data_IF_431496968971
#
_entry.id   IF_431496968971
#
_cell.length_a   1.000
_cell.length_b   1.000
_cell.length_c   1.000
_cell.angle_alpha   90.00
_cell.angle_beta   90.00
_cell.angle_gamma   90.00
#
_symmetry.space_group_name_H-M   'P 1'
#
loop_
_entity.id
_entity.type
_entity.pdbx_description
1 polymer ?
#
# COMPACT_ATOMS: atom_id res chain seq x y z
N UNK A 1 13.37 -21.62 9.67
CA UNK A 1 13.72 -20.32 10.68
C UNK A 1 12.82 -19.07 10.66
N UNK A 2 12.03 -18.93 9.77
CA UNK A 2 10.86 -18.09 10.02
C UNK A 2 9.48 -19.10 9.59
N UNK A 3 9.27 -20.08 10.24
CA UNK A 3 7.70 -21.13 10.33
C UNK A 3 6.54 -20.84 9.74
N UNK A 4 6.15 -19.91 10.72
CA UNK A 4 4.95 -18.96 10.41
C UNK A 4 5.00 -18.62 9.67
N UNK A 5 5.74 -17.42 9.09
CA UNK A 5 5.96 -16.57 8.08
C UNK A 5 6.00 -16.92 6.63
N UNK A 6 5.93 -17.99 6.52
CA UNK A 6 6.63 -18.84 5.31
C UNK A 6 5.02 -20.31 5.07
N UNK A 7 4.61 -20.04 5.94
CA UNK A 7 3.71 -21.18 5.92
C UNK A 7 2.21 -20.49 4.72
N UNK A 8 2.13 -21.22 4.03
CA UNK A 8 0.99 -20.68 3.27
C UNK A 8 -0.52 -20.55 3.62
N UNK A 9 -1.52 -19.90 3.23
CA UNK A 9 -2.94 -19.41 3.89
C UNK A 9 -3.84 -19.23 2.65
N UNK A 10 -4.60 -20.26 2.78
CA UNK A 10 -5.78 -19.77 1.34
C UNK A 10 -6.90 -19.17 2.18
N UNK A 11 -7.72 -18.46 1.08
CA UNK A 11 -8.55 -17.33 1.64
C UNK A 11 -9.71 -17.20 -0.07
N UNK A 12 -10.75 -18.06 0.50
CA UNK A 12 -11.69 -18.77 -0.46
C UNK A 12 -10.92 -19.40 -1.49
N UNK A 13 -11.01 -19.14 -3.15
CA UNK A 13 -10.29 -19.94 -4.06
C UNK A 13 -8.77 -19.37 -4.08
N UNK A 14 -8.53 -18.06 -3.24
CA UNK A 14 -7.22 -17.96 -3.53
C UNK A 14 -6.11 -18.29 -2.48
N UNK A 15 -4.88 -19.28 -3.10
CA UNK A 15 -3.69 -19.49 -1.68
C UNK A 15 -2.63 -18.83 -1.86
N UNK A 16 -2.01 -17.96 -0.85
CA UNK A 16 -1.04 -17.27 -1.05
C UNK A 16 0.36 -18.43 -0.44
N UNK A 17 1.95 -18.35 -1.05
CA UNK A 17 2.67 -19.19 -0.74
C UNK A 17 3.29 -18.97 0.45
N UNK A 18 2.63 -17.94 1.09
CA UNK A 18 3.73 -17.37 2.01
C UNK A 18 2.46 -16.30 2.85
N UNK A 19 2.91 -15.78 3.95
CA UNK A 19 1.69 -14.29 4.88
C UNK A 19 2.69 -13.40 4.60
N UNK A 20 3.66 -12.61 3.87
CA UNK A 20 4.22 -11.64 3.48
C UNK A 20 3.26 -11.01 2.22
N UNK A 21 2.50 -9.41 2.65
CA UNK A 21 2.26 -8.98 1.18
C UNK A 21 2.83 -7.77 1.22
N UNK A 22 3.09 -7.38 -0.67
CA UNK A 22 3.39 -5.98 -0.73
C UNK A 22 2.35 -5.25 -0.68
N UNK A 23 1.56 -3.92 0.19
CA UNK A 23 0.91 -3.52 0.21
C UNK A 23 0.71 -2.50 -1.15
N UNK A 24 -0.79 -1.86 -1.39
CA UNK A 24 -0.95 -0.46 -2.06
C UNK A 24 -0.40 0.13 -1.63
N UNK A 25 0.67 0.65 -2.45
CA UNK A 25 1.56 2.23 -2.05
C UNK A 25 1.84 2.84 -3.55
N UNK A 26 1.44 4.25 -3.49
CA UNK A 26 1.39 5.07 -4.20
C UNK A 26 2.57 5.51 -5.29
N UNK A 27 2.90 5.27 -6.36
CA UNK A 27 4.14 5.32 -7.14
C UNK A 27 4.50 6.61 -7.61
N UNK A 28 3.42 7.02 -8.03
CA UNK A 28 3.46 8.18 -8.90
C UNK A 28 4.11 8.07 -10.40
N UNK A 29 4.29 6.36 -10.94
CA UNK A 29 5.20 6.21 -11.75
C UNK A 29 3.73 5.99 -13.42
N UNK A 30 2.56 6.34 -12.83
CA UNK A 30 1.67 6.64 -14.05
C UNK A 30 1.76 7.61 -15.23
N UNK A 31 1.48 7.71 -16.29
CA UNK A 31 1.20 8.68 -17.16
C UNK A 31 0.12 8.57 -17.81
N UNK A 32 -0.73 9.66 -17.57
CA UNK A 32 -2.25 9.63 -17.32
C UNK A 32 -3.11 8.72 -17.28
N UNK A 33 -3.00 8.67 -15.98
CA UNK A 33 -3.78 7.24 -15.11
C UNK A 33 -3.34 5.49 -15.48
N UNK A 34 -2.72 5.65 -16.49
CA UNK A 34 -2.09 3.76 -17.30
C UNK A 34 -1.02 3.24 -16.29
N UNK A 35 -1.19 2.02 -16.62
CA UNK A 35 -0.12 1.36 -15.93
C UNK A 35 1.03 1.70 -16.94
N UNK A 36 1.78 1.52 -16.61
CA UNK A 36 3.44 1.35 -17.55
C UNK A 36 4.31 0.34 -17.30
N UNK A 37 5.31 0.46 -18.15
CA UNK A 37 6.70 -0.24 -17.37
C UNK A 37 7.99 -0.26 -16.48
N UNK A 38 6.66 0.95 -15.80
CA UNK A 38 8.05 1.19 -14.26
C UNK A 38 6.95 0.01 -13.67
N UNK A 39 5.81 0.50 -13.73
CA UNK A 39 4.08 -0.46 -12.71
C UNK A 39 4.95 -1.94 -13.09
N UNK A 40 5.14 -2.42 -13.96
CA UNK A 40 4.86 -3.68 -14.07
C UNK A 40 6.56 -4.19 -13.99
N UNK A 41 7.79 -3.55 -13.84
CA UNK A 41 8.76 -4.01 -13.32
C UNK A 41 9.33 -4.21 -12.21
N UNK A 42 8.07 -2.86 -11.38
CA UNK A 42 8.30 -2.93 -9.56
C UNK A 42 8.03 -3.79 -9.54
N UNK A 43 6.55 -3.85 -9.32
CA UNK A 43 5.56 -5.45 -9.09
C UNK A 43 6.56 -6.70 -9.67
N UNK A 44 7.02 -6.84 -10.78
CA UNK A 44 7.83 -7.97 -10.99
C UNK A 44 8.69 -7.98 -10.21
N UNK A 45 9.51 -7.02 -9.75
CA UNK A 45 10.63 -7.25 -8.76
C UNK A 45 10.35 -7.67 -7.52
N UNK A 46 9.21 -7.44 -7.02
CA UNK A 46 8.70 -7.86 -5.67
C UNK A 46 7.77 -9.37 -5.80
N UNK A 47 7.02 -9.93 -6.69
CA UNK A 47 7.04 -11.31 -7.14
C UNK A 47 7.76 -12.18 -7.39
N UNK A 48 8.79 -11.89 -7.77
CA UNK A 48 10.09 -12.56 -8.42
C UNK A 48 11.24 -12.46 -6.53
N UNK A 49 11.22 -11.44 -6.45
CA UNK A 49 11.58 -11.75 -4.75
C UNK A 49 10.66 -12.25 -3.80
N UNK A 50 9.36 -12.79 -3.65
CA UNK A 50 8.95 -13.93 -2.97
C UNK A 50 7.83 -13.38 -2.14
N UNK A 51 7.21 -12.13 -2.58
CA UNK A 51 6.31 -11.16 -2.20
C UNK A 51 4.53 -12.59 -2.24
N UNK A 52 4.02 -12.52 -1.49
CA UNK A 52 3.02 -13.77 -1.78
C UNK A 52 1.80 -13.46 -2.48
N UNK A 53 1.45 -11.38 -2.55
CA UNK A 53 0.29 -10.76 -2.62
C UNK A 53 1.16 -9.76 -2.85
N UNK A 54 0.80 -9.13 -4.20
CA UNK A 54 1.19 -7.57 -4.26
C UNK A 54 -0.45 -6.87 -4.88
N UNK A 55 -0.51 -5.91 -3.79
CA UNK A 55 -1.37 -5.18 -3.96
C UNK A 55 -0.99 -3.85 -4.76
N UNK A 56 -1.67 -3.70 -5.92
CA UNK A 56 -1.59 -2.48 -6.62
C UNK A 56 -1.82 -1.25 -6.24
N UNK A 57 -1.39 -0.63 -6.17
CA UNK A 57 -1.80 1.16 -5.42
C UNK A 57 -3.05 1.59 -5.70
N UNK A 58 -3.10 2.37 -5.25
CA UNK A 58 -4.75 3.47 -5.55
C UNK A 58 -5.50 3.45 -6.96
N UNK A 59 -6.62 3.09 -6.98
CA UNK A 59 -6.63 3.17 -8.68
C UNK A 59 -8.00 3.68 -8.31
N UNK A 60 -8.02 4.81 -9.24
CA UNK A 60 -9.46 6.00 -9.10
C UNK A 60 -10.73 5.08 -9.74
N UNK A 61 -12.03 4.96 -9.04
CA UNK A 61 -13.07 4.47 -9.32
C UNK A 61 -13.68 5.05 -10.84
N UNK A 62 -13.60 6.55 -10.08
CA UNK A 62 -14.75 7.74 -10.47
C UNK A 62 -13.99 8.64 -11.26
N UNK A 63 -14.39 8.48 -12.81
CA UNK A 63 -13.51 9.38 -13.89
C UNK A 63 -13.22 10.86 -13.65
N UNK A 64 -14.15 11.74 -13.31
CA UNK A 64 -14.01 12.65 -12.79
C UNK A 64 -12.99 13.37 -11.88
N UNK A 65 -13.21 12.43 -10.61
CA UNK A 65 -12.11 12.05 -9.46
C UNK A 65 -10.83 11.70 -9.33
N UNK A 66 -10.21 11.37 -10.52
CA UNK A 66 -9.71 10.54 -10.54
C UNK A 66 -8.14 11.69 -11.24
N UNK A 67 -7.44 11.98 -10.42
CA UNK A 67 -5.74 12.81 -10.44
C UNK A 67 -5.18 12.00 -11.70
N UNK A 68 -4.60 12.72 -12.42
CA UNK A 68 -3.61 12.22 -13.16
C UNK A 68 -1.96 11.50 -12.94
N UNK A 69 -1.76 11.75 -11.79
CA UNK A 69 -0.72 10.96 -11.28
C UNK A 69 -1.06 9.87 -10.33
N UNK A 70 -2.43 9.46 -9.90
CA UNK A 70 -2.74 7.96 -9.96
C UNK A 70 -2.98 6.85 -10.78
N UNK A 71 -3.49 5.88 -10.42
CA UNK A 71 -3.83 4.83 -11.35
C UNK A 71 -5.29 5.37 -11.77
N UNK A 72 -5.87 4.62 -12.41
CA UNK A 72 -7.49 4.91 -12.81
C UNK A 72 -8.32 3.56 -13.47
N UNK A 73 -9.23 2.83 -12.76
CA UNK A 73 -9.88 1.48 -13.59
C UNK A 73 -11.45 2.35 -13.83
N UNK A 74 -11.38 3.75 -13.59
CA UNK A 74 -13.09 4.10 -13.73
C UNK A 74 -13.80 4.03 -15.52
N UNK A 75 -12.80 3.65 -16.24
CA UNK A 75 -13.28 3.15 -17.64
C UNK A 75 -12.79 1.99 -18.58
N UNK A 76 -13.49 1.21 -19.06
CA UNK A 76 -12.50 -0.22 -19.64
C UNK A 76 -11.19 -0.08 -20.48
N UNK A 77 -11.00 1.29 -20.84
CA UNK A 77 -10.21 1.64 -21.43
C UNK A 77 -8.81 1.38 -20.78
N UNK A 78 -8.53 1.02 -19.41
CA UNK A 78 -7.44 1.02 -18.34
C UNK A 78 -7.08 -0.74 -18.15
N UNK A 79 -8.42 -1.64 -18.83
CA UNK A 79 -8.31 -3.07 -18.60
C UNK A 79 -7.09 -3.51 -18.42
N UNK A 80 -6.42 -3.14 -20.58
CA UNK A 80 -5.67 -4.10 -21.26
C UNK A 80 -4.23 -3.86 -20.47
N UNK A 81 -4.17 -2.72 -19.76
CA UNK A 81 -2.50 -2.14 -19.24
C UNK A 81 -2.60 -2.44 -17.73
N UNK A 82 -3.76 -2.86 -17.00
CA UNK A 82 -3.81 -3.60 -15.43
C UNK A 82 -3.88 -5.14 -16.15
N UNK A 83 -4.39 -5.55 -17.35
CA UNK A 83 -3.94 -7.09 -17.43
C UNK A 83 -2.58 -7.63 -18.01
N UNK A 84 -2.15 -6.38 -18.58
CA UNK A 84 -0.49 -6.63 -18.49
C UNK A 84 0.60 -6.93 -17.11
N UNK A 85 0.17 -6.33 -16.35
CA UNK A 85 0.73 -6.19 -15.12
C UNK A 85 0.65 -7.31 -14.29
N UNK A 86 -1.21 -7.95 -14.22
CA UNK A 86 -1.64 -8.79 -13.71
C UNK A 86 -0.77 -10.76 -14.28
N UNK A 87 -0.27 -10.42 -15.34
CA UNK A 87 -0.24 -11.30 -16.10
C UNK A 87 1.40 -11.11 -15.70
N UNK A 88 1.70 -10.41 -15.91
CA UNK A 88 3.94 -10.22 -15.49
C UNK A 88 3.60 -10.73 -13.77
N UNK A 89 3.01 -10.29 -12.85
CA UNK A 89 2.91 -10.88 -11.35
C UNK A 89 2.86 -11.98 -11.33
N UNK A 90 1.79 -12.56 -12.32
CA UNK A 90 1.25 -13.82 -11.88
C UNK A 90 2.68 -15.13 -12.88
N UNK A 91 3.68 -14.46 -13.87
CA UNK A 91 4.56 -15.63 -14.33
C UNK A 91 5.55 -15.67 -13.46
N UNK A 92 5.67 -14.59 -12.23
CA UNK A 92 7.13 -14.57 -11.42
C UNK A 92 6.26 -15.08 -9.90
N UNK A 93 4.58 -15.98 -10.32
CA UNK A 93 4.18 -16.71 -8.87
C UNK A 93 3.62 -16.24 -8.25
N UNK A 94 3.53 -14.82 -8.19
CA UNK A 94 3.08 -14.29 -7.04
C UNK A 94 1.22 -13.75 -7.53
N UNK A 95 0.29 -13.17 -6.24
CA UNK A 95 -1.04 -12.81 -6.64
C UNK A 95 -0.28 -11.41 -6.90
N UNK A 96 -1.63 -11.07 -7.26
CA UNK A 96 -2.24 -10.23 -8.13
C UNK A 96 -3.53 -9.31 -7.09
N UNK A 97 -3.50 -8.08 -6.19
CA UNK A 97 -4.26 -7.46 -5.93
C UNK A 97 -4.43 -5.77 -6.84
N UNK A 98 -6.11 -5.31 -6.42
CA UNK A 98 -5.88 -3.97 -6.75
C UNK A 98 -6.58 -3.21 -5.85
N UNK A 99 -6.20 -2.23 -5.27
CA UNK A 99 -6.72 -0.99 -4.17
C UNK A 99 -7.41 0.32 -4.77
N UNK A 100 -9.35 -0.51 -4.80
CA UNK A 100 -9.96 0.49 -5.10
C UNK A 100 -10.06 1.97 -4.30
N UNK A 101 -10.46 2.78 -4.78
CA UNK A 101 -10.26 3.59 -4.37
C UNK A 101 -11.00 4.97 -4.89
N UNK A 102 -11.44 5.91 -3.80
CA UNK A 102 -12.03 7.39 -4.28
C UNK A 102 -11.13 8.50 -3.10
N UNK A 103 -10.52 8.77 -3.41
CA UNK A 103 -9.53 9.83 -2.86
C UNK A 103 -10.01 10.99 -1.81
N UNK A 104 -11.74 11.54 -1.86
CA UNK A 104 -11.88 12.67 -1.38
C UNK A 104 -11.32 13.97 -1.03
N UNK A 105 -10.65 14.05 0.20
CA UNK A 105 -9.76 15.58 -0.08
C UNK A 105 -8.94 15.23 -1.12
N UNK A 106 -7.85 14.28 -0.46
CA UNK A 106 -6.91 14.36 -1.42
C UNK A 106 -6.54 14.41 -2.78
N UNK A 107 -8.13 13.86 -3.44
CA UNK A 107 -7.95 14.64 -5.32
C UNK A 107 -7.69 15.44 -5.14
N UNK A 108 -7.87 16.95 -4.76
CA UNK A 108 -7.51 18.01 -4.69
C UNK A 108 -5.88 18.34 -4.96
N UNK A 109 -4.96 17.65 -4.89
CA UNK A 109 -3.59 17.22 -5.07
C UNK A 109 -3.46 17.81 -6.96
N UNK A 110 -4.84 17.40 -7.64
CA UNK A 110 -4.74 17.72 -8.83
C UNK A 110 -5.91 18.47 -9.23
N UNK A 111 -6.00 19.56 -9.93
CA UNK A 111 -6.17 20.80 -9.85
C UNK A 111 -7.80 20.70 -10.82
N UNK A 112 -7.31 19.56 -12.09
CA UNK A 112 -8.38 18.77 -13.06
C UNK A 112 -9.08 17.96 -12.32
N UNK A 113 -9.13 17.01 -11.28
CA UNK A 113 -10.05 16.39 -10.57
C UNK A 113 -10.95 16.68 -9.69
N UNK A 114 -12.14 16.83 -9.38
CA UNK A 114 -13.32 17.00 -8.89
C UNK A 114 -12.94 16.19 -7.50
N UNK A 115 -13.37 17.15 -6.75
CA UNK A 115 -13.48 16.62 -4.95
C UNK A 115 -14.66 16.11 -4.58
N UNK A 116 -14.70 15.21 -3.80
CA UNK A 116 -15.92 14.86 -3.07
C UNK A 116 -15.97 14.47 -2.06
N UNK A 117 -16.58 15.07 -0.87
CA UNK A 117 -16.69 15.25 0.07
C UNK A 117 -18.34 14.44 0.79
N UNK A 118 -17.79 14.11 1.62
CA UNK A 118 -18.78 13.52 3.08
C UNK A 118 -19.63 14.75 3.52
N UNK A 119 -19.05 15.98 3.95
CA UNK A 119 -20.07 17.06 4.11
C UNK A 119 -19.15 18.02 3.46
N UNK A 120 -19.85 19.17 3.80
CA UNK A 120 -19.44 20.44 3.77
C UNK A 120 -18.15 20.88 4.32
N UNK A 121 -17.04 21.32 3.54
CA UNK A 121 -15.97 21.23 4.11
C UNK A 121 -15.07 22.91 3.89
N UNK A 122 -14.86 23.64 4.78
CA UNK A 122 -14.31 24.93 4.07
C UNK A 122 -12.99 24.57 4.17
N UNK A 123 -12.15 24.78 3.31
CA UNK A 123 -10.90 24.04 2.51
C UNK A 123 -9.91 25.39 2.73
N UNK A 124 -10.19 26.90 2.45
CA UNK A 124 -9.71 28.31 2.98
C UNK A 124 -10.73 29.28 3.04
N UNK A 125 -10.32 30.17 4.53
CA UNK A 125 -11.95 31.25 4.39
C UNK A 125 -12.22 31.68 3.32
N UNK A 126 -13.71 31.43 3.39
CA UNK A 126 -14.48 32.08 2.62
C UNK A 126 -14.95 30.85 1.71
N UNK A 127 -13.94 29.77 0.92
CA UNK A 127 -14.25 28.29 0.45
C UNK A 127 -14.39 27.63 0.70
N UNK A 128 -16.02 27.43 0.51
CA UNK A 128 -16.19 25.76 0.85
C UNK A 128 -16.66 24.68 -0.02
N UNK A 129 -16.39 23.38 -0.25
CA UNK A 129 -16.36 22.70 -1.25
C UNK A 129 -17.80 21.82 -0.43
N UNK A 130 -19.06 21.91 -1.03
CA UNK A 130 -19.68 21.25 -0.43
C UNK A 130 -19.96 19.80 -0.50
N UNK A 131 -20.49 19.17 0.02
CA UNK A 131 -20.60 17.02 0.63
C UNK A 131 -21.64 16.94 -0.86
N UNK A 132 -21.02 15.58 -1.43
CA UNK A 132 -21.35 15.24 -2.63
C UNK A 132 -23.39 14.78 -2.06
N UNK A 133 -23.72 15.39 -3.02
CA UNK A 133 -25.70 14.21 -2.78
C UNK A 133 -25.79 13.34 -2.85
N UNK A 134 -27.17 13.13 -2.41
CA UNK A 134 -27.34 11.68 -2.80
C UNK A 134 -27.18 10.56 -3.95
N UNK A 135 -27.50 11.60 -4.98
CA UNK A 135 -27.48 11.27 -6.52
C UNK A 135 -26.14 10.73 -6.92
N UNK A 136 -25.12 11.59 -6.20
CA UNK A 136 -23.80 11.37 -6.47
C UNK A 136 -23.39 10.33 -5.68
N UNK A 137 -23.44 10.02 -4.07
CA UNK A 137 -23.44 8.75 -3.34
C UNK A 137 -23.75 7.83 -4.34
N UNK A 138 -24.76 7.63 -4.96
CA UNK A 138 -25.46 6.49 -5.55
C UNK A 138 -24.64 6.33 -6.95
N UNK A 139 -24.04 7.12 -7.60
CA UNK A 139 -23.28 7.07 -8.62
C UNK A 139 -21.86 6.32 -8.27
N UNK A 140 -21.33 7.10 -7.13
CA UNK A 140 -19.95 6.81 -6.62
C UNK A 140 -19.92 4.99 -6.40
N UNK A 141 -20.91 4.80 -5.72
CA UNK A 141 -21.51 3.66 -5.18
C UNK A 141 -21.67 2.17 -6.15
N UNK A 142 -22.22 3.10 -7.85
CA UNK A 142 -22.16 2.32 -8.93
C UNK A 142 -21.18 1.98 -9.61
N UNK A 143 -20.10 3.37 -9.39
CA UNK A 143 -18.53 3.10 -10.05
C UNK A 143 -17.41 2.14 -8.80
N UNK A 144 -17.62 1.84 -8.22
CA UNK A 144 -17.23 0.86 -7.62
C UNK A 144 -17.32 -0.49 -7.55
N UNK A 145 -18.58 -0.58 -7.75
CA UNK A 145 -19.48 -1.97 -8.49
C UNK A 145 -18.90 -2.13 -10.22
N UNK A 146 -18.54 -1.24 -11.17
CA UNK A 146 -18.17 -0.83 -12.49
C UNK A 146 -16.64 -0.90 -12.55
N UNK A 147 -16.19 -0.66 -10.80
CA UNK A 147 -14.27 -0.51 -10.83
C UNK A 147 -14.34 -2.37 -10.60
N UNK A 148 -15.04 -2.88 -9.63
CA UNK A 148 -14.76 -4.48 -9.51
C UNK A 148 -15.02 -5.52 -10.84
N UNK A 149 -16.17 -4.98 -11.40
CA UNK A 149 -16.22 -5.98 -12.97
C UNK A 149 -14.69 -5.72 -13.88
N UNK A 150 -14.58 -4.65 -13.96
CA UNK A 150 -12.56 -4.41 -14.56
C UNK A 150 -11.60 -4.95 -14.10
N UNK A 151 -11.70 -4.90 -12.43
CA UNK A 151 -10.32 -5.73 -11.76
C UNK A 151 -10.98 -7.12 -12.41
N UNK A 152 -12.06 -7.94 -12.10
CA UNK A 152 -12.28 -9.32 -12.72
C UNK A 152 -11.43 -9.53 -14.22
N UNK A 153 -11.79 -8.86 -14.77
CA UNK A 153 -11.70 -8.52 -16.27
C UNK A 153 -9.89 -8.34 -16.46
N UNK A 154 -9.53 -7.78 -15.73
CA UNK A 154 -8.40 -7.46 -15.79
C UNK A 154 -7.34 -8.61 -15.13
N UNK A 155 -7.74 -9.75 -14.22
CA UNK A 155 -7.14 -10.50 -13.82
C UNK A 155 -6.19 -10.80 -12.39
N UNK A 156 -6.89 -9.57 -11.90
CA UNK A 156 -6.82 -9.98 -10.77
C UNK A 156 -7.57 -10.61 -9.70
N UNK A 157 -7.04 -11.49 -8.68
CA UNK A 157 -6.91 -12.64 -7.61
C UNK A 157 -7.86 -11.64 -6.67
N UNK A 158 -7.67 -10.50 -6.20
CA UNK A 158 -8.55 -10.34 -4.95
C UNK A 158 -8.47 -9.03 -5.09
N UNK A 159 -9.34 -8.19 -4.56
CA UNK A 159 -10.02 -6.82 -4.73
C UNK A 159 -9.48 -6.21 -3.18
N UNK A 160 -9.02 -5.04 -2.78
CA UNK A 160 -8.97 -4.17 -2.01
C UNK A 160 -9.54 -3.00 -1.85
N UNK A 161 -10.62 -2.54 -1.08
CA UNK A 161 -11.68 -1.78 -0.93
C UNK A 161 -10.64 -0.88 0.34
N UNK A 162 -10.85 0.68 0.05
CA UNK A 162 -9.84 1.49 0.42
C UNK A 162 -11.12 2.46 1.38
N UNK A 163 -10.87 1.98 2.54
CA UNK A 163 -11.84 2.38 3.64
C UNK A 163 -10.86 3.57 4.94
N UNK A 164 -9.72 3.97 4.03
CA UNK A 164 -8.84 4.12 5.45
C UNK A 164 -8.68 5.98 4.92
N UNK A 165 -7.74 6.06 6.15
CA UNK A 165 -6.61 7.61 5.67
C UNK A 165 -7.50 8.94 5.58
N UNK A 166 -9.39 9.02 5.96
CA UNK A 166 -10.04 9.67 5.78
C UNK A 166 -9.94 9.81 4.22
N UNK A 167 -9.93 9.12 3.16
CA UNK A 167 -10.67 9.36 1.80
C UNK A 167 -12.00 9.28 1.63
N UNK A 168 -12.18 9.38 0.59
CA UNK A 168 -14.26 9.89 0.78
C UNK A 168 -14.72 8.45 1.86
N UNK A 169 -14.53 7.11 1.54
CA UNK A 169 -15.21 6.12 2.01
C UNK A 169 -14.91 6.11 3.89
N UNK A 170 -13.99 6.46 4.01
CA UNK A 170 -13.50 6.33 5.74
C UNK A 170 -13.94 7.96 6.23
N UNK A 171 -13.83 8.47 5.15
CA UNK A 171 -14.48 10.27 5.63
C UNK A 171 -15.94 10.01 6.00
N UNK A 172 -17.24 8.92 5.53
CA UNK A 172 -18.40 9.19 5.41
C UNK A 172 -18.57 8.32 7.07
N UNK A 173 -17.61 7.38 7.57
CA UNK A 173 -17.63 6.84 8.83
C UNK A 173 -17.15 8.09 9.87
N UNK A 174 -16.25 8.08 9.80
CA UNK A 174 -15.32 9.25 10.87
C UNK A 174 -16.65 10.89 11.19
N UNK A 175 -17.18 10.64 12.34
CA UNK A 175 -17.87 11.45 12.86
C UNK A 175 -17.29 13.10 13.16
N UNK A 176 -15.83 12.80 13.14
CA UNK A 176 -15.27 14.28 12.91
C UNK A 176 -14.86 14.86 11.41
N UNK A 177 -15.32 14.01 10.26
CA UNK A 177 -15.55 14.70 9.09
C UNK A 177 -16.92 14.53 9.07
N UNK A 178 -17.62 13.49 9.29
CA UNK A 178 -19.00 13.97 8.61
C UNK A 178 -20.23 14.56 9.73
N UNK A 179 -20.42 15.29 8.86
CA UNK A 179 -21.33 16.12 9.42
C UNK A 179 -22.96 16.62 8.99
N UNK A 180 -23.44 15.41 8.67
CA UNK A 180 -24.58 15.19 7.66
C UNK A 180 -25.64 14.77 8.69
N UNK A 181 -26.80 15.77 8.15
CA UNK A 181 -28.08 15.33 9.06
C UNK A 181 -28.70 14.39 8.16
N UNK A 182 -28.51 13.53 7.30
CA UNK A 182 -29.68 12.94 6.57
C UNK A 182 -29.53 11.58 6.37
N UNK A 183 -29.61 10.55 6.56
CA UNK A 183 -29.39 9.30 6.22
C UNK A 183 -27.98 8.17 6.17
N UNK A 184 -27.04 9.54 6.06
CA UNK A 184 -25.80 9.07 5.75
C UNK A 184 -24.81 9.71 7.18
N UNK A 185 -25.76 10.37 7.45
CA UNK A 185 -24.59 11.23 8.80
C UNK A 185 -25.43 10.59 10.22
N UNK A 186 -24.38 11.58 10.93
CA UNK A 186 -25.05 11.30 12.82
C UNK A 186 -25.12 9.79 13.31
N UNK A 187 -25.89 8.84 13.53
CA UNK A 187 -25.62 7.60 14.15
C UNK A 187 -23.91 6.56 13.38
N UNK A 188 -23.92 6.18 14.10
CA UNK A 188 -22.69 5.00 13.04
C UNK A 188 -22.98 4.08 12.51
N UNK A 189 -24.16 3.66 12.70
CA UNK A 189 -24.90 2.82 11.44
C UNK A 189 -25.09 4.01 10.18
N UNK A 190 -25.81 4.83 10.21
CA UNK A 190 -25.92 5.80 9.17
C UNK A 190 -24.45 6.61 8.46
N UNK A 191 -23.56 6.57 9.56
CA UNK A 191 -22.11 7.07 8.57
C UNK A 191 -21.90 5.67 7.90
N UNK A 192 -21.93 4.34 8.22
CA UNK A 192 -21.30 3.35 7.97
C UNK A 192 -22.19 2.91 6.34
N UNK A 193 -23.46 3.34 6.51
CA UNK A 193 -24.15 3.01 4.85
C UNK A 193 -23.36 3.07 4.11
N UNK A 194 -22.70 4.40 3.61
CA UNK A 194 -22.25 4.59 2.19
C UNK A 194 -21.28 3.52 2.26
N UNK A 195 -20.12 3.25 2.86
CA UNK A 195 -18.81 2.59 2.91
C UNK A 195 -19.80 1.21 2.41
N UNK A 196 -20.69 0.40 3.24
CA UNK A 196 -21.49 -0.76 3.27
C UNK A 196 -22.28 -0.99 1.91
N UNK A 197 -23.04 0.64 1.20
CA UNK A 197 -23.07 0.10 -0.38
C UNK A 197 -22.35 -0.29 -1.22
N UNK A 198 -20.99 0.74 -1.02
CA UNK A 198 -19.90 0.28 -1.67
C UNK A 198 -19.52 -1.49 -1.76
N UNK A 199 -19.23 -1.57 -0.62
CA UNK A 199 -18.95 -2.93 -0.38
C UNK A 199 -19.65 -4.01 -1.12
N UNK A 200 -21.13 -4.05 -1.11
CA UNK A 200 -22.00 -4.94 -1.87
C UNK A 200 -22.46 -4.16 -3.05
N UNK A 201 -22.04 -3.09 -3.49
CA UNK A 201 -21.82 -3.21 -4.79
C UNK A 201 -20.52 -3.73 -5.49
N UNK A 202 -19.40 -4.20 -4.46
CA UNK A 202 -18.14 -4.88 -5.09
C UNK A 202 -18.73 -6.08 -5.45
N UNK A 203 -18.88 -6.31 -4.15
CA UNK A 203 -18.91 -7.81 -3.97
C UNK A 203 -19.93 -8.79 -5.21
N UNK A 204 -21.22 -7.82 -5.34
CA UNK A 204 -21.95 -8.15 -6.30
C UNK A 204 -21.03 -8.33 -7.50
N UNK A 205 -20.40 -7.51 -7.85
CA UNK A 205 -19.83 -7.78 -9.34
C UNK A 205 -18.55 -8.39 -9.37
N UNK A 206 -18.09 -9.05 -8.00
CA UNK A 206 -16.73 -10.54 -8.08
C UNK A 206 -17.46 -11.46 -7.90
N UNK A 207 -16.62 -12.84 -8.70
CA UNK A 207 -16.72 -14.37 -8.27
C UNK A 207 -17.25 -14.76 -7.02
N UNK A 208 -17.84 -15.47 -6.71
CA UNK A 208 -18.25 -15.78 -5.09
C UNK A 208 -16.78 -16.50 -4.67
N UNK A 209 -15.69 -16.94 -5.23
CA UNK A 209 -14.45 -17.84 -4.75
C UNK A 209 -13.09 -16.57 -4.79
N UNK A 210 -13.30 -15.32 -5.02
CA UNK A 210 -12.70 -14.16 -4.84
C UNK A 210 -12.62 -13.40 -3.81
N UNK A 211 -10.97 -13.50 -3.24
CA UNK A 211 -11.30 -13.02 -1.89
C UNK A 211 -11.68 -11.23 -2.11
N UNK A 212 -12.50 -10.48 -0.81
CA UNK A 212 -12.30 -8.44 -0.94
C UNK A 212 -11.48 -8.38 0.39
N UNK A 213 -10.72 -7.89 0.56
CA UNK A 213 -9.94 -7.16 1.22
C UNK A 213 -10.65 -5.76 1.26
N UNK A 214 -10.50 -5.47 2.67
CA UNK A 214 -10.75 -3.93 3.31
C UNK A 214 -9.44 -3.59 4.21
N UNK A 215 -9.02 -2.33 3.87
CA UNK A 215 -8.31 -1.60 4.10
C UNK A 215 -9.13 -0.21 5.01
N UNK A 216 -8.82 -0.13 6.29
CA UNK A 216 -9.46 0.22 7.46
C UNK A 216 -8.27 0.37 8.55
N UNK A 217 -8.73 1.60 9.36
CA UNK A 217 -8.25 2.37 10.05
C UNK A 217 -8.03 2.12 11.52
N UNK A 218 -7.90 1.34 12.62
CA UNK A 218 -8.24 0.70 13.57
C UNK A 218 -8.76 1.86 14.47
N UNK A 219 -8.18 3.13 14.38
CA UNK A 219 -9.17 4.03 15.08
C UNK A 219 -8.66 5.30 14.11
N UNK A 220 -9.51 6.60 14.34
CA UNK A 220 -9.34 7.95 14.07
C UNK A 220 -9.07 8.49 14.68
N UNK A 221 -7.77 9.44 14.54
CA UNK A 221 -6.85 10.12 15.26
C UNK A 221 -6.70 11.80 15.03
N UNK A 222 -6.61 12.07 16.45
CA UNK A 222 -6.39 13.69 15.86
C UNK A 222 -8.18 14.39 15.90
N UNK A 223 -8.93 13.57 15.88
CA UNK A 223 -10.29 14.55 16.47
C UNK A 223 -11.19 14.42 17.65
N UNK A 224 -10.30 13.66 18.67
CA UNK A 224 -10.46 13.54 20.24
C UNK A 224 -12.00 12.85 20.24
N UNK A 225 -12.95 13.15 20.95
CA UNK A 225 -14.14 12.33 21.38
C UNK A 225 -15.20 11.96 19.64
N UNK A 226 -14.52 12.78 18.73
CA UNK A 226 -15.52 12.57 17.26
C UNK A 226 -14.49 11.77 16.84
N UNK A 227 -13.81 11.09 17.21
CA UNK A 227 -12.69 9.80 16.07
C UNK A 227 -13.61 8.61 16.55
N UNK A 228 -13.28 8.04 15.63
CA UNK A 228 -13.95 6.11 15.76
C UNK A 228 -12.84 5.79 16.71
N UNK A 229 -13.50 4.97 17.62
CA UNK A 229 -12.99 4.35 18.44
C UNK A 229 -12.30 3.18 17.75
N UNK A 230 -11.77 2.03 18.30
CA UNK A 230 -11.35 0.67 18.05
C UNK A 230 -12.38 -0.01 18.24
N UNK A 231 -13.36 0.03 19.27
CA UNK A 231 -14.93 -0.34 19.48
C UNK A 231 -15.98 -0.39 18.27
N UNK A 232 -15.96 1.43 18.00
CA UNK A 232 -16.70 1.76 16.64
C UNK A 232 -15.93 0.59 15.29
N UNK A 233 -14.57 0.58 15.22
CA UNK A 233 -13.98 0.23 14.11
C UNK A 233 -15.10 -1.43 14.38
N UNK A 234 -14.04 -2.37 15.01
CA UNK A 234 -14.88 -3.52 15.30
C UNK A 234 -16.26 -3.45 15.02
N UNK A 235 -17.14 -2.70 15.32
CA UNK A 235 -18.85 -2.44 15.11
C UNK A 235 -19.20 -2.90 13.44
N UNK A 236 -18.15 -1.59 12.66
CA UNK A 236 -18.05 -1.41 11.47
C UNK A 236 -17.93 -2.89 10.74
N UNK A 237 -16.49 -3.13 10.82
CA UNK A 237 -16.44 -4.28 10.48
C UNK A 237 -16.43 -5.88 10.08
N UNK A 238 -18.08 -5.87 11.52
CA UNK A 238 -18.56 -6.77 11.50
C UNK A 238 -20.19 -6.68 10.42
N UNK A 239 -20.55 -5.50 10.31
CA UNK A 239 -21.28 -5.04 9.52
C UNK A 239 -20.83 -5.51 7.93
N UNK A 240 -19.52 -5.27 7.66
CA UNK A 240 -18.96 -5.00 6.72
C UNK A 240 -18.69 -6.57 6.07
N UNK A 241 -18.35 -7.37 7.17
CA UNK A 241 -17.83 -8.51 7.42
C UNK A 241 -19.14 -9.53 6.38
N UNK A 242 -20.35 -9.06 7.67
CA UNK A 242 -22.12 -9.57 6.80
C UNK A 242 -22.20 -8.60 5.17
N UNK A 243 -21.95 -7.94 4.72
CA UNK A 243 -21.30 -7.59 3.75
C UNK A 243 -20.40 -7.87 2.71
N UNK A 244 -20.13 -8.97 3.16
CA UNK A 244 -18.92 -9.30 2.33
C UNK A 244 -17.59 -9.13 2.25
N UNK A 245 -16.96 -8.88 3.14
CA UNK A 245 -15.50 -8.60 3.62
C UNK A 245 -15.33 -9.68 3.87
N UNK A 246 -14.20 -10.36 3.75
CA UNK A 246 -13.14 -11.81 4.00
C UNK A 246 -12.32 -11.01 4.75
N UNK A 247 -10.88 -10.24 4.57
CA UNK A 247 -10.44 -10.08 4.63
C UNK A 247 -9.86 -8.55 5.37
N UNK A 248 -9.55 -7.92 6.85
CA UNK A 248 -9.16 -6.94 7.18
C UNK A 248 -7.32 -6.55 7.14
N UNK A 249 -7.36 -5.59 6.39
CA UNK A 249 -5.58 -4.48 6.68
C UNK A 249 -6.08 -3.30 7.20
N UNK A 250 -5.19 -3.96 8.63
CA UNK A 250 -5.79 -2.91 9.39
C UNK A 250 -4.53 -1.81 9.62
N UNK A 251 -5.14 -0.62 8.93
CA UNK A 251 -3.95 0.35 9.05
C UNK A 251 -4.33 1.75 10.64
N UNK A 252 -3.58 2.66 10.09
CA UNK A 252 -3.89 3.82 11.32
C UNK A 252 -3.09 5.17 10.75
N UNK A 253 -4.26 5.89 11.01
CA UNK A 253 -3.25 7.82 10.73
C UNK A 253 -4.59 8.29 9.38
N UNK A 254 -4.31 9.22 8.81
CA UNK A 254 -5.20 9.98 8.17
C UNK A 254 -4.02 11.36 7.48
N UNK A 255 -5.01 11.78 6.50
CA UNK A 255 -4.19 12.78 4.97
C UNK A 255 -4.82 14.39 5.86
N UNK A 256 -5.27 14.32 7.39
CA UNK A 256 -6.19 15.41 7.43
C UNK A 256 -5.71 16.34 8.77
N UNK A 257 -5.07 15.46 9.52
CA UNK A 257 -4.59 15.66 10.39
C UNK A 257 -3.09 15.49 11.32
N UNK A 258 -2.64 15.77 12.26
CA UNK A 258 -1.21 15.06 12.72
C UNK A 258 -0.94 14.19 12.68
N UNK A 259 -1.88 13.49 12.26
CA UNK A 259 -2.42 11.69 12.48
C UNK A 259 -1.47 11.34 11.08
N UNK A 260 -1.41 11.72 10.20
CA UNK A 260 -0.50 11.48 9.17
C UNK A 260 0.67 11.09 9.45
N UNK A 261 1.62 10.88 10.65
CA UNK A 261 2.61 10.28 10.75
C UNK A 261 2.44 8.99 11.43
N UNK A 262 1.23 8.32 11.42
CA UNK A 262 1.08 7.25 11.42
C UNK A 262 0.35 6.27 9.98
N UNK A 263 0.18 6.92 9.19
CA UNK A 263 -0.53 6.30 8.13
C UNK A 263 1.38 5.70 7.13
N UNK A 264 2.38 6.47 7.03
CA UNK A 264 3.70 6.19 6.87
C UNK A 264 4.66 6.53 8.05
N UNK A 265 4.53 6.09 9.16
CA UNK A 265 5.19 5.82 10.04
C UNK A 265 6.94 6.32 10.09
N UNK A 266 7.30 7.59 10.27
CA UNK A 266 9.02 7.41 10.84
C UNK A 266 9.21 6.96 11.61
N UNK A 267 10.87 7.04 11.74
CA UNK A 267 11.94 6.37 12.68
C UNK A 267 11.52 6.31 13.91
N UNK A 268 11.16 7.81 14.66
CA UNK A 268 10.45 8.18 15.84
C UNK A 268 9.49 6.73 16.44
N UNK A 269 8.73 6.24 15.24
CA UNK A 269 7.70 5.63 16.27
C UNK A 269 8.14 4.17 15.97
N UNK A 270 7.57 3.30 17.34
CA UNK A 270 8.09 2.23 17.40
C UNK A 270 7.29 1.23 16.34
N UNK A 271 8.36 0.14 16.24
CA UNK A 271 8.22 -0.87 15.30
C UNK A 271 6.94 -1.77 15.65
N UNK A 272 5.79 -2.25 14.70
CA UNK A 272 4.54 -2.91 15.08
C UNK A 272 3.84 -2.14 16.05
N UNK A 273 3.58 -0.53 16.21
CA UNK A 273 3.05 0.54 16.99
C UNK A 273 1.20 -0.04 16.93
N UNK A 274 0.84 -0.38 15.32
CA UNK A 274 -0.48 -0.28 15.40
C UNK A 274 -0.67 -1.95 15.43
N UNK A 275 0.51 -3.18 15.76
CA UNK A 275 0.03 -4.52 15.73
C UNK A 275 -0.90 -4.46 17.00
N UNK A 276 -0.99 -4.33 18.11
CA UNK A 276 -1.82 -4.68 19.11
C UNK A 276 -3.49 -4.49 18.85
N UNK A 277 -3.88 -3.38 18.32
CA UNK A 277 -4.94 -2.72 17.39
C UNK A 277 -5.64 -3.86 16.45
N UNK A 278 -4.68 -4.16 15.62
CA UNK A 278 -5.26 -5.14 14.68
C UNK A 278 -5.31 -6.38 15.66
N UNK A 279 -5.02 -6.79 16.53
CA UNK A 279 -5.34 -8.01 17.03
C UNK A 279 -6.62 -7.99 18.40
N UNK A 280 -7.05 -6.74 18.52
CA UNK A 280 -7.98 -6.17 19.26
C UNK A 280 -9.08 -6.22 17.94
N UNK A 281 -9.05 -6.09 17.02
CA UNK A 281 -9.86 -5.99 15.90
C UNK A 281 -10.43 -7.14 15.46
N UNK A 282 -9.71 -8.32 15.13
CA UNK A 282 -9.14 -9.39 14.98
C UNK A 282 -9.69 -10.46 15.73
N UNK A 283 -9.58 -10.32 17.37
CA UNK A 283 -10.38 -10.84 18.17
C UNK A 283 -12.17 -10.35 18.02
N UNK A 284 -12.57 -9.28 18.04
CA UNK A 284 -13.77 -8.64 17.60
C UNK A 284 -14.36 -8.97 16.54
N UNK A 285 -13.52 -9.02 15.56
CA UNK A 285 -14.99 -9.96 14.65
C UNK A 285 -14.24 -11.43 14.22
N UNK A 286 -13.44 -12.08 14.28
CA UNK A 286 -12.66 -13.25 14.10
C UNK A 286 -12.67 -13.26 12.24
N UNK A 287 -12.21 -12.32 12.11
CA UNK A 287 -11.75 -12.01 10.60
C UNK A 287 -10.60 -12.19 10.57
N UNK A 288 -9.92 -12.81 9.41
CA UNK A 288 -8.66 -12.81 9.00
C UNK A 288 -8.32 -11.60 8.55
N UNK A 289 -7.30 -11.05 9.65
CA UNK A 289 -6.61 -9.86 9.60
C UNK A 289 -4.97 -9.52 9.17
N UNK A 290 -4.65 -9.14 8.66
CA UNK A 290 -3.69 -8.66 8.16
C UNK A 290 -2.92 -7.38 9.18
N UNK A 291 -2.03 -7.38 9.84
CA UNK A 291 -0.79 -6.19 10.46
C UNK A 291 0.06 -5.30 9.97
N UNK A 292 -0.21 -3.97 9.92
CA UNK A 292 0.75 -3.09 9.30
C UNK A 292 1.30 -2.15 10.98
N UNK A 293 2.52 -1.79 10.34
CA UNK A 293 3.10 -0.38 11.25
C UNK A 293 4.31 -0.66 11.37
N UNK A 294 5.35 -0.56 10.59
CA UNK A 294 6.83 -0.64 10.41
C UNK A 294 7.18 -1.88 10.60
N UNK A 295 6.63 -2.75 10.37
CA UNK A 295 7.32 -4.12 10.03
C UNK A 295 8.23 -4.22 9.03
N UNK A 296 9.47 -4.19 9.08
CA UNK A 296 10.88 -4.34 8.69
C UNK A 296 12.13 -5.50 9.07
N UNK A 297 11.55 -5.95 9.98
CA UNK A 297 12.06 -7.13 10.10
C UNK A 297 11.71 -8.19 10.16
N UNK A 298 12.34 -9.75 9.90
CA UNK A 298 11.45 -11.21 9.80
C UNK A 298 11.57 -11.67 10.92
N UNK A 299 12.99 -11.36 12.13
CA UNK A 299 12.40 -11.89 13.23
C UNK A 299 10.87 -11.09 14.21
N UNK A 300 10.81 -9.54 13.62
CA UNK A 300 9.49 -8.90 14.36
C UNK A 300 8.21 -9.88 13.40
N UNK A 301 8.39 -9.94 12.48
CA UNK A 301 7.23 -10.43 11.50
C UNK A 301 6.48 -12.04 12.09
N UNK A 302 7.85 -12.75 12.11
CA UNK A 302 7.88 -14.32 12.72
C UNK A 302 7.37 -13.73 14.54
N UNK A 303 7.61 -13.12 15.24
CA UNK A 303 6.94 -13.10 16.22
C UNK A 303 5.70 -12.66 16.59
N UNK A 304 5.25 -11.83 15.71
CA UNK A 304 3.44 -11.39 15.14
C UNK A 304 2.98 -12.19 14.82
N UNK A 305 3.25 -13.25 13.92
CA UNK A 305 2.44 -13.95 13.69
C UNK A 305 2.37 -15.77 14.24
N UNK A 306 3.49 -15.75 15.00
CA UNK A 306 3.33 -17.04 16.13
C UNK A 306 2.86 -16.83 17.72
N UNK A 307 2.51 -15.35 17.65
CA UNK A 307 2.16 -14.87 19.23
C UNK A 307 0.29 -15.05 18.78
N UNK A 308 0.38 -15.32 17.37
CA UNK A 308 -1.13 -14.94 17.00
C UNK A 308 -2.43 -14.12 16.67
N UNK A 309 -1.34 -12.81 16.90
CA UNK A 309 -1.73 -11.44 16.76
C UNK A 309 -2.49 -10.99 15.06
N UNK A 310 -2.04 -11.39 14.49
CA UNK A 310 -2.49 -11.20 13.23
C UNK A 310 -2.41 -12.62 12.32
N UNK A 311 -3.06 -12.70 11.09
CA UNK A 311 -2.77 -13.82 10.04
C UNK A 311 -1.63 -13.49 9.12
N UNK A 312 -1.79 -12.65 8.39
CA UNK A 312 -0.42 -12.21 7.37
C UNK A 312 -0.20 -10.98 7.89
N UNK A 313 1.03 -10.39 7.62
CA UNK A 313 1.71 -9.24 7.42
C UNK A 313 2.22 -8.31 6.19
N UNK A 314 1.87 -7.23 6.49
CA UNK A 314 2.11 -6.10 5.44
C UNK A 314 3.29 -5.30 5.55
N UNK A 315 4.48 -5.55 4.67
CA UNK A 315 5.70 -5.10 4.93
C UNK A 315 6.34 -4.26 3.58
N UNK A 316 5.17 -3.12 3.36
CA UNK A 316 5.83 -1.92 2.40
C UNK A 316 6.82 -1.50 2.15
N UNK A 317 7.59 -0.75 2.61
CA UNK A 317 8.64 0.02 2.48
C UNK A 317 10.23 -1.02 3.29
N UNK A 318 10.11 -1.86 3.68
CA UNK A 318 10.60 -3.46 3.66
C UNK A 318 11.30 -3.76 2.08
N UNK A 319 10.27 -4.28 1.74
CA UNK A 319 10.38 -4.84 0.15
C UNK A 319 10.35 -4.07 -1.05
N UNK A 320 10.16 -2.13 -0.59
CA UNK A 320 10.57 -1.12 -1.19
C UNK A 320 12.09 -0.83 -0.71
N UNK A 321 12.47 -1.13 -0.29
CA UNK A 321 14.03 -1.08 0.35
C UNK A 321 14.98 -2.41 -0.50
N UNK A 322 14.24 -3.22 -0.13
CA UNK A 322 14.74 -4.37 -0.83
C UNK A 322 13.99 -5.52 -1.55
N UNK A 323 13.89 -5.50 -2.58
CA UNK A 323 13.09 -5.96 -3.34
C UNK A 323 12.65 -7.93 -3.28
N UNK A 324 14.24 -8.14 -2.96
CA UNK A 324 14.08 -9.75 -2.59
C UNK A 324 14.56 -9.93 -1.14
N UNK A 325 13.61 -9.40 -0.15
CA UNK A 325 13.42 -9.40 0.97
C UNK A 325 12.76 -10.70 1.27
N UNK A 326 11.63 -11.38 0.23
CA UNK A 326 11.04 -12.56 0.58
C UNK A 326 11.79 -13.79 0.73
N UNK A 327 12.68 -13.69 -0.48
CA UNK A 327 13.66 -15.28 -0.58
C UNK A 327 14.78 -14.88 -0.02
N UNK A 328 15.50 -14.10 0.33
CA UNK A 328 16.71 -13.88 1.45
C UNK A 328 16.54 -14.27 2.79
N UNK A 329 15.37 -13.68 3.45
CA UNK A 329 14.50 -14.48 4.75
C UNK A 329 14.40 -15.78 4.80
N UNK A 330 13.76 -16.08 3.41
CA UNK A 330 13.62 -17.85 3.22
C UNK A 330 14.58 -19.11 2.94
N UNK A 331 15.60 -17.98 2.50
CA UNK A 331 17.14 -19.02 2.63
C UNK A 331 18.16 -18.35 3.33
N UNK A 332 17.81 -17.53 4.59
CA UNK A 332 18.60 -17.36 5.80
C UNK A 332 19.59 -16.23 5.68
N UNK A 333 19.44 -15.72 4.96
CA UNK A 333 20.27 -14.73 4.13
C UNK A 333 19.72 -13.44 4.79
N UNK A 334 19.38 -13.36 6.05
CA UNK A 334 19.21 -12.25 6.75
C UNK A 334 20.21 -10.86 6.88
N UNK A 335 21.33 -11.28 6.96
CA UNK A 335 22.38 -10.54 6.91
C UNK A 335 22.52 -9.61 5.55
N UNK A 336 21.95 -10.01 4.47
CA UNK A 336 21.63 -9.33 3.44
C UNK A 336 20.69 -8.78 3.01
N UNK A 337 20.16 -8.62 3.71
CA UNK A 337 18.62 -8.17 3.81
C UNK A 337 18.83 -5.86 3.84
N UNK A 338 18.65 -5.23 2.45
CA UNK A 338 18.55 -3.87 2.33
C UNK A 338 17.17 -3.55 3.46
N UNK A 339 17.83 -3.10 4.65
CA UNK A 339 16.43 -2.80 5.78
C UNK A 339 16.07 -1.51 5.64
N UNK A 340 14.68 -1.24 5.42
CA UNK A 340 14.39 0.29 5.88
C UNK A 340 14.76 0.57 6.74
N UNK A 341 14.89 2.06 7.06
CA UNK A 341 15.35 2.64 8.01
C UNK A 341 14.62 4.04 8.42
N UNK A 342 13.32 3.46 8.06
CA UNK A 342 12.06 4.56 7.96
C UNK A 342 12.33 6.46 7.96
N UNK A 343 13.48 6.48 7.06
CA UNK A 343 13.10 7.63 6.81
C UNK A 343 12.36 9.07 6.15
N UNK A 344 11.40 8.20 5.42
CA UNK A 344 10.52 9.05 4.49
C UNK A 344 11.19 9.72 3.73
N UNK A 345 12.46 9.87 3.34
CA UNK A 345 12.90 11.03 2.39
C UNK A 345 11.93 10.97 0.74
N UNK A 346 12.37 9.28 0.62
CA UNK A 346 12.03 9.24 -1.11
C UNK A 346 10.70 8.35 -1.27
N UNK A 347 10.15 7.37 0.00
CA UNK A 347 8.75 6.95 -0.43
C UNK A 347 8.06 8.42 -0.43
N UNK A 348 8.05 9.16 1.13
CA UNK A 348 6.69 9.64 1.53
C UNK A 348 6.87 10.85 0.80
N UNK A 349 8.60 11.74 1.26
CA UNK A 349 8.64 13.17 0.84
C UNK A 349 8.59 12.90 -0.52
N UNK A 350 9.00 12.13 -1.88
CA UNK A 350 8.83 12.07 -2.97
C UNK A 350 7.20 11.89 -3.10
N UNK A 351 6.92 11.35 -2.94
CA UNK A 351 5.12 10.86 -2.96
C UNK A 351 4.79 12.22 -2.80
N UNK A 352 4.91 13.42 -2.06
CA UNK A 352 4.10 14.85 -1.77
C UNK A 352 4.50 15.74 -2.03
N UNK A 353 6.02 15.94 -2.77
CA UNK A 353 6.67 16.86 -3.76
C UNK A 353 6.69 16.94 -4.96
N UNK A 354 5.35 17.50 -5.93
CA UNK A 354 4.97 17.61 -6.91
C UNK A 354 5.69 17.98 -7.88
N UNK A 355 6.96 18.39 -7.25
CA UNK A 355 8.74 18.82 -8.37
C UNK A 355 9.26 17.18 -8.52
N UNK A 356 9.39 16.24 -7.64
CA UNK A 356 9.41 14.92 -7.73
C UNK A 356 8.55 14.01 -8.90
N UNK A 357 9.28 13.53 -9.63
CA UNK A 357 8.72 12.67 -10.99
C UNK A 357 7.71 11.02 -10.07
N UNK A 358 8.64 11.11 -9.23
CA UNK A 358 7.93 9.14 -8.88
C UNK A 358 8.74 9.30 -6.89
N UNK A 359 8.03 8.58 -6.40
CA UNK A 359 8.95 7.97 -5.33
C UNK A 359 9.85 7.66 -5.49
N UNK A 360 11.27 7.80 -4.68
CA UNK A 360 12.41 6.86 -4.73
C UNK A 360 12.42 5.88 -3.39
N UNK A 361 14.02 5.78 -3.38
CA UNK A 361 14.10 5.18 -1.69
C UNK A 361 15.47 4.92 -1.63
N UNK A 362 16.06 5.44 -0.31
CA UNK A 362 17.55 6.04 0.12
C UNK A 362 18.46 4.71 -0.05
N UNK A 363 17.56 3.39 0.45
CA UNK A 363 18.18 2.10 0.62
C UNK A 363 18.39 1.41 -1.17
N UNK A 364 17.03 2.34 -1.80
CA UNK A 364 16.97 1.40 -3.28
C UNK A 364 17.16 2.21 -4.32
N UNK A 365 18.18 2.43 -5.31
CA UNK A 365 18.25 3.42 -6.04
C UNK A 365 17.52 2.97 -7.43
N UNK A 366 17.40 1.47 -7.54
CA UNK A 366 16.75 1.27 -8.55
C UNK A 366 14.74 1.45 -8.32
N UNK A 367 14.20 1.99 -7.96
CA UNK A 367 12.94 2.45 -7.95
C UNK A 367 12.49 3.25 -8.63
N UNK A 368 11.61 2.75 -9.47
CA UNK A 368 11.26 3.39 -11.10
C UNK A 368 12.46 3.59 -12.18
N UNK A 369 13.48 2.26 -12.07
CA UNK A 369 14.70 2.32 -12.85
C UNK A 369 14.98 1.16 -12.71
N UNK A 370 14.26 -0.08 -12.12
CA UNK A 370 14.76 -1.49 -12.44
C UNK A 370 14.92 -2.25 -13.32
N UNK A 371 14.05 -1.58 -14.57
CA UNK A 371 14.66 -2.59 -15.47
C UNK A 371 15.79 -2.16 -16.00
N UNK A 372 16.68 -0.86 -15.89
CA UNK A 372 17.35 -0.12 -16.15
C UNK A 372 18.73 -0.68 -15.58
N UNK A 373 18.60 -1.01 -14.21
CA UNK A 373 19.09 -1.07 -12.78
C UNK A 373 19.43 -2.52 -13.47
N UNK A 374 19.07 -3.40 -13.68
CA UNK A 374 18.90 -4.77 -13.96
C UNK A 374 19.99 -4.76 -15.29
N UNK A 375 19.37 -3.76 -16.53
CA UNK A 375 20.68 -4.29 -17.09
C UNK A 375 22.21 -3.78 -16.94
N UNK A 376 22.61 -2.62 -16.24
CA UNK A 376 23.55 -2.24 -15.58
C UNK A 376 24.27 -2.96 -14.93
N UNK A 377 23.65 -3.93 -14.08
CA UNK A 377 24.16 -4.63 -13.54
C UNK A 377 24.42 -6.10 -14.36
N UNK A 378 23.99 -6.05 -15.04
CA UNK A 378 24.77 -7.62 -15.94
C UNK A 378 26.70 -7.23 -15.95
N UNK A 379 27.47 -8.41 -15.90
CA UNK A 379 28.52 -8.91 -15.71
C UNK A 379 29.21 -8.65 -16.83
N UNK A 380 30.45 -7.67 -16.64
CA UNK A 380 31.31 -7.00 -17.82
C UNK A 380 32.00 -8.19 -19.12
N UNK A 381 32.01 -8.09 -19.81
CA UNK A 381 33.12 -8.82 -20.58
C UNK A 381 34.15 -8.00 -20.40
N UNK A 382 34.63 -6.84 -20.11
CA UNK A 382 35.86 -6.49 -19.94
C UNK A 382 36.19 -5.62 -18.80
N UNK A 383 36.72 -6.91 -17.94
CA UNK A 383 37.09 -6.69 -16.38
C UNK A 383 37.97 -5.49 -16.56
N UNK A 384 38.36 -4.62 -15.18
CA UNK A 384 39.41 -3.05 -14.71
C UNK A 384 39.37 -3.86 -13.89
N UNK A 385 40.58 -3.17 -13.07
CA UNK A 385 41.01 -2.38 -12.05
C UNK A 385 40.69 -1.34 -11.76
N UNK A 386 39.60 -1.18 -10.71
CA UNK A 386 39.06 0.26 -10.15
C UNK A 386 39.77 0.76 -9.19
N UNK A 387 40.64 1.67 -8.37
CA UNK A 387 41.30 2.22 -7.63
C UNK A 387 39.96 3.49 -7.06
N UNK A 388 39.46 2.97 -5.55
CA UNK A 388 38.19 3.77 -5.13
C UNK A 388 39.14 4.18 -3.61
N UNK A 389 38.80 5.66 -3.96
CA UNK A 389 39.39 5.95 -2.79
C UNK A 389 38.47 7.07 -1.82
N UNK A 390 38.67 6.09 -0.37
CA UNK A 390 37.43 6.88 0.86
C UNK A 390 37.00 5.26 0.71
N UNK A 391 36.76 4.13 2.23
CA UNK A 391 36.12 3.43 2.42
C UNK A 391 34.61 3.85 3.50
N UNK A 392 34.03 5.12 3.01
CA UNK A 392 33.16 5.37 3.77
C UNK A 392 31.83 4.57 3.03
N UNK A 393 30.77 4.81 3.41
CA UNK A 393 29.04 4.15 2.69
C UNK A 393 29.57 4.46 0.99
N UNK A 394 29.70 5.16 0.38
CA UNK A 394 29.76 5.70 -0.99
C UNK A 394 30.50 4.51 -1.57
N UNK A 395 31.97 4.39 -1.15
CA UNK A 395 33.08 3.77 -1.72
C UNK A 395 32.89 2.25 -1.37
N UNK A 396 32.14 1.66 -0.07
CA UNK A 396 31.82 0.57 0.38
C UNK A 396 30.76 -0.29 -0.68
N UNK A 397 29.78 0.69 -1.57
CA UNK A 397 28.73 0.55 -2.24
C UNK A 397 29.09 0.50 -3.67
N UNK A 398 30.21 1.27 -3.67
CA UNK A 398 31.10 1.12 -5.80
C UNK A 398 31.78 0.22 -4.91
N UNK A 399 32.52 -0.40 -4.37
CA UNK A 399 32.91 -1.54 -4.70
C UNK A 399 32.40 -2.72 -4.55
N UNK A 400 31.16 -2.74 -3.77
CA UNK A 400 30.64 -3.94 -4.04
C UNK A 400 29.76 -4.12 -5.09
N UNK A 401 29.22 -3.30 -5.80
CA UNK A 401 28.82 -2.87 -7.01
C UNK A 401 29.74 -3.46 -8.16
N UNK A 402 31.01 -2.75 -8.14
CA UNK A 402 31.80 -3.31 -9.29
C UNK A 402 32.47 -4.59 -9.28
N UNK A 403 32.29 -5.18 -7.96
CA UNK A 403 32.54 -6.59 -7.87
C UNK A 403 31.35 -7.25 -8.21
N UNK A 404 30.35 -7.27 -7.88
CA UNK A 404 29.13 -7.62 -8.80
C UNK A 404 29.15 -7.78 -10.29
N UNK A 405 29.58 -6.81 -10.70
CA UNK A 405 29.71 -6.38 -12.22
C UNK A 405 30.93 -7.25 -12.92
N UNK A 406 31.86 -8.07 -12.10
CA UNK A 406 32.87 -8.50 -12.61
C UNK A 406 34.45 -7.73 -12.45
N UNK A 407 33.90 -6.67 -11.90
CA UNK A 407 35.34 -5.72 -12.01
C UNK A 407 36.30 -6.46 -10.55
N UNK A 408 37.44 -5.85 -10.65
CA UNK A 408 38.13 -5.70 -9.70
C UNK A 408 39.07 -4.37 -8.79
N UNK A 409 37.38 -3.79 -7.47
CA UNK A 409 38.16 -2.46 -6.90
C UNK A 409 39.04 -3.33 -5.89
N UNK A 410 39.67 -1.99 -5.80
CA UNK A 410 40.81 -1.59 -4.72
C UNK A 410 40.14 -0.21 -3.83
N UNK A 411 40.29 -0.46 -2.87
CA UNK A 411 39.22 0.36 -1.89
C UNK A 411 40.62 0.67 -0.86
N UNK A 412 40.44 2.08 -0.97
CA UNK A 412 42.07 3.13 -0.32
C UNK A 412 40.99 3.50 1.24
N UNK A 413 41.51 3.18 2.77
CA UNK A 413 41.08 4.07 2.84
C UNK A 413 42.27 4.82 4.24
N UNK A 414 41.80 6.09 4.56
CA UNK A 414 42.66 6.75 4.88
C UNK A 414 43.27 6.71 6.65
N UNK A 415 41.88 5.92 7.35
CA UNK A 415 41.88 5.19 8.81
C UNK A 415 42.14 4.05 8.95
N UNK A 416 42.01 3.30 9.98
CA UNK A 416 41.90 1.42 10.19
C UNK A 416 40.53 1.11 10.15
N UNK A 417 39.83 1.74 10.18
CA UNK A 417 37.96 1.38 10.40
C UNK A 417 37.56 1.66 8.91
N UNK A 418 36.76 1.31 8.17
CA UNK A 418 35.76 1.35 7.04
C UNK A 418 34.50 1.54 7.85
N UNK A 419 33.54 2.40 6.75
CA UNK A 419 32.26 2.45 7.07
C UNK A 419 31.56 4.10 7.41
N UNK A 420 32.93 5.38 7.35
CA UNK A 420 33.26 6.88 7.45
C UNK A 420 32.65 7.05 9.13
N UNK A 421 32.09 8.22 8.76
CA UNK A 421 31.53 8.70 10.40
C UNK A 421 30.11 7.75 10.57
#
# INVERSE_FOLDING_TARGET
>A
MFDKLFTPITIKDMTLRNRIIMPAMGTRFTEDRFVNEKHIAYHVARARGGSALNIVEVSSVHALSAPKMFLSIAEDKYIPKLKELTDAIHAEGGKAGIQLWQGGLAVGMDQTAMILLSSDTELAPGFTVPGISREMIAEVVDCYGKAAARAVAAGFDCIEFHCAHNYLPHSFLSDGLNHRTDEYGGSLENRARFPLECIRAIRAAMPEGMPLFMRIDAQDDGFGEAGLTVEDTITFCNWAKDAGVDVLDVSRGNIVTAASKYEVPPLDLPRGFNVDNAARIRKGTGMLTIGVGRINDPQQAEDILEADKVDMVVMGRAQLADPDFCNKCKEGRVEDIDRCVGCNQGCLDGFADLNMPHITCLRNPAIGRETECAAAMQPTQNPKTILIAGGGIAGLEAARTLKLKGHHPILCEATDALGGQ
#
